data_IF_788959358672
#
_entry.id   IF_788959358672
#
_cell.length_a   1.000
_cell.length_b   1.000
_cell.length_c   1.000
_cell.angle_alpha   90.00
_cell.angle_beta   90.00
_cell.angle_gamma   90.00
#
_symmetry.space_group_name_H-M   'P 1'
#
loop_
_entity.id
_entity.type
_entity.pdbx_description
1 polymer ?
#
# COMPACT_ATOMS: atom_id res chain seq x y z
N UNK A 1 13.26 -10.84 15.85
CA UNK A 1 13.84 -9.89 16.26
C UNK A 1 13.15 -8.62 15.46
N UNK A 2 13.66 -7.26 15.96
CA UNK A 2 13.03 -6.27 15.18
C UNK A 2 13.92 -6.10 13.68
N UNK A 3 13.80 -5.81 12.94
CA UNK A 3 14.53 -5.56 11.40
C UNK A 3 14.66 -4.04 11.74
N UNK A 4 15.80 -3.77 12.17
CA UNK A 4 16.32 -2.18 11.55
C UNK A 4 16.08 -1.88 10.60
N UNK A 5 15.71 -0.55 10.24
CA UNK A 5 15.37 0.39 9.16
C UNK A 5 15.98 1.92 9.16
N UNK A 6 16.49 2.92 8.15
CA UNK A 6 16.45 3.76 8.18
C UNK A 6 15.51 4.70 7.33
N UNK A 7 15.50 5.91 7.51
CA UNK A 7 14.18 6.55 6.87
C UNK A 7 14.32 7.46 6.62
N UNK A 8 14.71 7.74 4.85
CA UNK A 8 14.67 9.54 4.53
C UNK A 8 14.09 9.61 3.38
N UNK A 9 12.87 10.99 3.85
CA UNK A 9 11.83 11.17 3.57
C UNK A 9 11.52 12.96 3.21
N UNK A 10 11.81 13.06 1.61
CA UNK A 10 11.41 14.52 1.11
C UNK A 10 10.44 14.73 1.07
N UNK A 11 9.72 15.72 1.67
CA UNK A 11 8.59 16.32 1.32
C UNK A 11 8.46 17.81 0.88
N UNK A 12 7.33 18.02 0.21
CA UNK A 12 7.21 19.68 0.03
C UNK A 12 5.45 19.36 -0.12
N UNK A 13 5.01 20.53 0.81
CA UNK A 13 3.79 20.86 0.67
C UNK A 13 3.34 22.10 0.53
N UNK A 14 1.97 22.47 -0.28
CA UNK A 14 1.49 24.05 -0.27
C UNK A 14 0.32 24.02 0.66
N UNK A 15 0.75 25.41 1.29
CA UNK A 15 -0.72 25.70 2.01
C UNK A 15 -1.40 26.81 1.40
N UNK A 16 -2.98 26.84 1.49
CA UNK A 16 -3.98 27.36 1.30
C UNK A 16 -5.12 28.44 1.89
N UNK A 17 -5.37 29.31 2.71
CA UNK A 17 -6.55 29.27 2.98
C UNK A 17 -7.99 29.47 2.70
N UNK A 18 -8.70 28.36 3.81
CA UNK A 18 -10.28 27.99 3.23
C UNK A 18 -10.90 28.97 3.10
N UNK A 19 -10.84 29.54 2.14
CA UNK A 19 -12.30 30.76 1.72
C UNK A 19 -13.98 30.27 1.37
N UNK A 20 -14.66 30.03 2.18
CA UNK A 20 -15.74 29.39 2.44
C UNK A 20 -16.84 29.96 0.88
N UNK A 21 -16.43 31.60 0.71
CA UNK A 21 -17.14 32.02 -0.16
C UNK A 21 -16.99 31.66 -1.62
N UNK A 22 -15.69 30.95 -1.50
CA UNK A 22 -14.44 31.52 -3.07
C UNK A 22 -14.79 29.43 -3.45
N UNK A 23 -16.28 28.94 -3.78
CA UNK A 23 -16.63 28.34 -4.71
C UNK A 23 -15.25 27.55 -5.47
N UNK A 24 -14.66 26.35 -4.77
CA UNK A 24 -14.01 25.67 -6.04
C UNK A 24 -12.69 26.61 -6.92
N UNK A 25 -12.43 27.59 -6.43
CA UNK A 25 -11.65 28.52 -7.84
C UNK A 25 -10.92 29.33 -7.53
N UNK A 26 -10.50 29.56 -6.14
CA UNK A 26 -9.55 30.16 -5.93
C UNK A 26 -7.98 30.41 -5.87
N UNK A 27 -7.93 29.14 -5.88
CA UNK A 27 -6.58 28.76 -5.85
C UNK A 27 -5.94 28.08 -7.87
N UNK A 28 -6.59 28.87 -8.41
CA UNK A 28 -6.47 28.84 -9.80
C UNK A 28 -5.58 30.02 -10.33
N UNK A 29 -4.94 30.81 -9.63
CA UNK A 29 -4.14 32.11 -10.12
C UNK A 29 -2.84 31.88 -9.34
N UNK A 30 -2.26 30.74 -8.85
CA UNK A 30 -1.18 30.21 -8.46
C UNK A 30 -0.89 28.91 -9.00
N UNK A 31 -0.63 28.78 -10.35
CA UNK A 31 -0.32 26.96 -10.64
C UNK A 31 1.02 26.75 -9.91
N UNK A 32 0.45 26.31 -8.84
CA UNK A 32 1.59 25.64 -8.06
C UNK A 32 2.00 24.35 -9.20
N UNK A 33 3.25 23.64 -9.32
CA UNK A 33 3.37 22.81 -10.37
C UNK A 33 3.32 21.16 -9.48
N UNK A 34 2.26 21.39 -8.99
CA UNK A 34 2.15 19.87 -7.90
C UNK A 34 0.74 19.30 -8.29
N UNK A 35 0.54 18.13 -8.34
CA UNK A 35 -0.09 17.05 -8.81
C UNK A 35 -1.20 17.06 -7.68
N UNK A 36 -1.34 17.58 -6.67
CA UNK A 36 -1.70 18.00 -5.10
C UNK A 36 -2.72 18.81 -5.09
N UNK A 37 -3.51 18.77 -4.49
CA UNK A 37 -4.91 20.34 -4.23
C UNK A 37 -3.62 20.72 -2.95
N UNK A 38 -3.63 22.26 -3.01
CA UNK A 38 -3.14 22.59 -1.61
C UNK A 38 -3.80 22.24 -0.21
N UNK A 39 -3.35 22.27 0.60
CA UNK A 39 -3.44 21.84 2.09
C UNK A 39 -4.53 23.07 2.27
N UNK A 40 -5.27 22.73 3.14
CA UNK A 40 -6.19 23.62 4.11
C UNK A 40 -5.06 24.38 4.76
N UNK A 41 -5.21 25.55 5.17
CA UNK A 41 -4.51 26.52 6.35
C UNK A 41 -5.44 26.36 7.50
N UNK A 42 -5.68 25.96 8.28
CA UNK A 42 -6.59 26.38 9.45
C UNK A 42 -5.80 27.20 10.80
N UNK A 43 -5.71 28.89 10.52
CA UNK A 43 -5.77 29.83 11.42
C UNK A 43 -4.36 30.27 10.59
N UNK A 44 -3.27 30.12 11.48
CA UNK A 44 -2.15 30.98 10.83
C UNK A 44 -0.51 30.46 11.45
N UNK A 45 -0.74 29.10 11.70
CA UNK A 45 0.29 28.53 12.13
C UNK A 45 0.29 26.84 11.59
N UNK A 46 1.44 26.63 11.45
CA UNK A 46 1.80 25.24 10.62
C UNK A 46 1.96 24.40 11.76
N UNK A 47 2.10 23.29 12.25
CA UNK A 47 2.45 22.14 13.08
C UNK A 47 3.26 21.53 12.08
N UNK A 48 4.41 21.33 12.29
CA UNK A 48 5.79 20.88 11.55
C UNK A 48 5.87 19.24 11.95
N UNK A 49 5.58 19.09 13.47
CA UNK A 49 5.50 17.89 14.10
C UNK A 49 4.87 17.15 13.63
N UNK A 50 3.68 17.77 13.76
CA UNK A 50 2.18 16.81 12.68
C UNK A 50 2.49 16.09 11.47
N UNK A 51 2.92 17.71 10.34
CA UNK A 51 3.16 17.04 9.00
C UNK A 51 4.44 15.96 8.99
N UNK A 52 5.79 16.17 9.92
CA UNK A 52 7.07 15.41 9.88
C UNK A 52 6.60 14.00 10.51
N UNK A 53 5.10 13.53 11.31
CA UNK A 53 5.28 12.23 11.72
C UNK A 53 3.98 12.11 10.65
N UNK A 54 3.30 12.35 9.83
CA UNK A 54 2.27 11.94 8.85
C UNK A 54 3.52 11.35 7.36
N UNK A 55 4.57 12.16 7.09
CA UNK A 55 4.94 11.75 6.24
C UNK A 55 6.08 10.65 6.40
N UNK A 56 6.93 10.79 7.78
CA UNK A 56 6.98 9.62 8.60
C UNK A 56 6.51 8.42 8.22
N UNK A 57 5.14 8.51 8.86
CA UNK A 57 4.62 7.04 8.69
C UNK A 57 3.96 6.62 7.52
N UNK A 58 4.19 7.75 6.30
CA UNK A 58 3.79 7.06 4.64
C UNK A 58 5.08 6.39 4.01
N UNK A 59 6.31 7.27 4.88
CA UNK A 59 7.41 6.83 4.12
C UNK A 59 7.90 5.14 4.82
N UNK A 60 7.42 4.52 6.05
CA UNK A 60 7.56 3.18 6.39
C UNK A 60 7.38 1.90 6.02
N UNK A 61 8.08 1.19 5.61
CA UNK A 61 7.94 0.04 4.84
C UNK A 61 6.98 -0.60 5.43
N UNK A 62 5.60 -1.24 4.98
CA UNK A 62 4.47 -1.84 5.83
C UNK A 62 4.96 -3.65 6.01
N UNK A 63 6.18 -3.95 5.24
CA UNK A 63 6.66 -5.18 5.62
C UNK A 63 8.02 -5.81 5.80
N UNK A 64 8.55 -5.02 6.49
CA UNK A 64 10.11 -4.79 6.79
C UNK A 64 10.87 -6.24 6.19
N UNK A 65 11.56 -6.66 5.86
CA UNK A 65 11.89 -7.88 5.23
C UNK A 65 13.66 -7.73 5.91
N UNK A 66 13.56 -9.33 6.68
CA UNK A 66 15.33 -9.08 7.19
C UNK A 66 16.25 -9.80 5.54
N UNK A 67 16.86 -8.93 5.90
CA UNK A 67 18.09 -8.93 4.75
C UNK A 67 18.66 -10.71 4.18
N UNK A 68 18.76 -10.92 3.04
CA UNK A 68 18.99 -12.44 2.84
C UNK A 68 17.97 -13.58 3.12
N UNK A 69 16.78 -13.03 3.87
CA UNK A 69 15.83 -14.02 3.91
C UNK A 69 15.11 -14.97 2.43
N UNK A 70 15.26 -15.95 2.43
CA UNK A 70 15.26 -16.81 1.68
C UNK A 70 13.66 -17.76 1.22
N UNK A 71 13.09 -17.47 0.66
CA UNK A 71 11.94 -18.85 1.10
C UNK A 71 12.59 -20.33 0.83
N UNK A 72 12.29 -20.62 1.87
CA UNK A 72 12.81 -22.42 1.39
C UNK A 72 11.22 -22.89 1.20
N UNK A 73 10.82 -23.44 -0.02
CA UNK A 73 9.33 -23.95 -0.16
C UNK A 73 9.80 -25.22 0.31
N UNK A 74 8.65 -25.81 0.96
CA UNK A 74 8.85 -27.32 1.50
C UNK A 74 8.50 -28.42 0.69
N UNK A 75 9.33 -29.64 1.07
CA UNK A 75 9.46 -30.81 0.15
C UNK A 75 8.07 -30.99 -0.37
N UNK A 76 7.99 -31.63 -2.08
CA UNK A 76 6.51 -31.95 -1.89
C UNK A 76 6.34 -33.36 -1.38
N UNK A 77 5.04 -33.28 -1.00
CA UNK A 77 4.49 -34.65 -0.52
C UNK A 77 5.39 -36.27 -1.01
N UNK A 78 5.67 -36.92 -0.21
CA UNK A 78 6.33 -38.29 -0.51
C UNK A 78 5.41 -39.38 -1.76
N UNK A 79 3.99 -39.03 -1.11
CA UNK A 79 2.60 -39.25 -2.17
C UNK A 79 2.11 -37.92 -2.65
N UNK A 80 2.16 -38.43 -3.82
CA UNK A 80 1.42 -37.09 -5.08
C UNK A 80 -0.26 -37.09 -4.83
N UNK A 81 -0.79 -38.23 -3.90
CA UNK A 81 -2.03 -37.76 -3.48
C UNK A 81 -2.41 -37.80 -2.33
N UNK A 82 -1.18 -37.20 -1.42
CA UNK A 82 -1.55 -36.47 -0.02
C UNK A 82 -1.61 -35.31 -0.15
N UNK A 83 -2.97 -34.99 -0.92
CA UNK A 83 -3.52 -32.66 -1.22
C UNK A 83 -4.93 -32.83 -0.70
N UNK A 84 -4.78 -31.78 -0.33
CA UNK A 84 -6.61 -31.70 0.48
C UNK A 84 -7.67 -32.02 -0.67
N UNK A 85 -7.15 -31.47 -2.06
CA UNK A 85 -8.09 -32.15 -3.27
C UNK A 85 -8.08 -33.69 -4.12
N UNK A 86 -7.56 -34.04 -3.03
CA UNK A 86 -7.56 -35.89 -4.00
C UNK A 86 -8.58 -36.57 -4.12
N UNK A 87 -9.46 -36.05 -2.97
CA UNK A 87 -11.11 -36.68 -3.76
C UNK A 87 -11.59 -36.13 -5.12
N UNK A 88 -11.13 -35.24 -5.62
CA UNK A 88 -11.41 -34.51 -6.67
C UNK A 88 -11.41 -35.39 -7.99
N UNK A 89 -10.28 -36.40 -8.05
CA UNK A 89 -9.90 -37.35 -9.18
C UNK A 89 -11.24 -38.02 -9.07
N UNK A 90 -11.99 -38.07 -8.54
CA UNK A 90 -12.89 -39.41 -8.43
C UNK A 90 -13.90 -38.40 -9.97
N UNK A 91 -14.25 -37.04 -10.12
CA UNK A 91 -14.93 -36.55 -10.92
C UNK A 91 -14.62 -36.34 -12.74
N UNK A 92 -13.08 -36.89 -12.45
CA UNK A 92 -12.91 -37.19 -14.28
C UNK A 92 -13.07 -38.31 -14.50
N UNK A 93 -12.97 -39.38 -13.39
CA UNK A 93 -13.79 -40.94 -13.68
C UNK A 93 -15.67 -40.93 -14.86
N UNK A 94 -16.12 -39.75 -14.04
CA UNK A 94 -17.45 -39.72 -14.60
C UNK A 94 -17.95 -39.29 -15.44
N UNK A 95 -16.97 -38.40 -16.13
CA UNK A 95 -16.82 -37.59 -17.09
C UNK A 95 -16.42 -38.27 -18.57
N UNK A 96 -15.58 -39.23 -18.50
CA UNK A 96 -15.52 -40.31 -19.72
C UNK A 96 -16.66 -41.14 -20.04
N UNK A 97 -17.62 -41.03 -19.22
CA UNK A 97 -19.07 -42.29 -19.92
C UNK A 97 -20.21 -41.45 -20.32
N UNK A 98 -20.24 -39.79 -20.72
CA UNK A 98 -20.96 -39.48 -21.09
C UNK A 98 -20.97 -38.47 -22.56
N UNK A 99 -20.34 -38.79 -23.62
CA UNK A 99 -20.03 -38.90 -24.61
C UNK A 99 -20.61 -39.78 -25.32
N UNK A 100 -21.80 -40.42 -25.70
CA UNK A 100 -22.43 -41.02 -26.92
C UNK A 100 -24.08 -40.88 -26.48
#
# INVERSE_FOLDING_TARGET
>A
EPVEASIHEAFDLVFSPQDPAAGGGVAAEVAFDTDEPPEPLAGATIDLGAIAAEFFLLGIDPYPRKAGAVFEAPSPPEDPSSHPFAALAALKKGKSDGDT
#
